data_IF_248515649817
#
_entry.id   IF_248515649817
#
_cell.length_a   1.000
_cell.length_b   1.000
_cell.length_c   1.000
_cell.angle_alpha   90.00
_cell.angle_beta   90.00
_cell.angle_gamma   90.00
#
_symmetry.space_group_name_H-M   'P 1'
#
loop_
_entity.id
_entity.type
_entity.pdbx_description
1 polymer ?
#
# COMPACT_ATOMS: atom_id res chain seq x y z
N UNK A 1 36.16 -21.16 -43.64
CA UNK A 1 35.54 -20.10 -43.23
C UNK A 1 34.50 -20.92 -42.64
N UNK A 2 33.48 -21.59 -43.68
CA UNK A 2 32.12 -22.46 -43.17
C UNK A 2 31.90 -23.83 -42.38
N UNK A 3 33.62 -24.39 -42.85
CA UNK A 3 33.30 -25.42 -41.81
C UNK A 3 33.71 -25.23 -40.22
N UNK A 4 34.60 -23.98 -39.96
CA UNK A 4 34.34 -23.40 -38.89
C UNK A 4 33.40 -23.03 -37.88
N UNK A 5 32.78 -22.57 -39.01
CA UNK A 5 31.09 -22.02 -38.03
C UNK A 5 30.66 -23.04 -38.42
N UNK A 6 30.54 -24.52 -38.97
CA UNK A 6 29.79 -25.63 -38.47
C UNK A 6 30.20 -26.58 -37.43
N UNK A 7 31.57 -26.38 -36.94
CA UNK A 7 32.18 -26.80 -35.88
C UNK A 7 31.96 -26.22 -34.58
N UNK A 8 32.39 -24.81 -34.68
CA UNK A 8 31.82 -23.13 -33.38
C UNK A 8 29.86 -23.83 -32.92
N UNK A 9 29.29 -23.82 -34.21
CA UNK A 9 27.82 -24.09 -33.79
C UNK A 9 27.54 -25.83 -33.30
N UNK A 10 27.85 -26.61 -33.33
CA UNK A 10 27.75 -28.05 -32.91
C UNK A 10 28.62 -27.87 -31.46
N UNK A 11 29.69 -26.85 -31.34
CA UNK A 11 30.14 -27.15 -30.04
C UNK A 11 29.05 -25.88 -28.67
N UNK A 12 29.19 -25.15 -29.78
CA UNK A 12 27.91 -24.58 -29.14
C UNK A 12 26.33 -25.21 -28.50
N UNK A 13 25.82 -25.94 -29.52
CA UNK A 13 24.75 -27.01 -29.19
C UNK A 13 25.01 -28.17 -28.25
N UNK A 14 26.05 -28.52 -28.73
CA UNK A 14 26.59 -29.56 -27.39
C UNK A 14 26.51 -28.83 -25.95
N UNK A 15 27.11 -27.54 -25.31
CA UNK A 15 27.42 -27.03 -24.69
C UNK A 15 26.05 -26.70 -23.87
N UNK A 16 25.03 -26.36 -24.83
CA UNK A 16 23.80 -26.15 -24.05
C UNK A 16 22.86 -27.04 -23.73
N UNK A 17 22.62 -28.26 -24.66
CA UNK A 17 22.63 -29.58 -24.34
C UNK A 17 23.09 -30.20 -22.83
N UNK A 18 24.46 -30.04 -22.60
CA UNK A 18 24.66 -30.27 -21.65
C UNK A 18 24.23 -29.50 -20.71
N UNK A 19 24.44 -28.04 -20.51
CA UNK A 19 23.45 -27.27 -19.21
C UNK A 19 22.23 -27.08 -19.09
N UNK A 20 21.58 -27.67 -19.97
CA UNK A 20 20.13 -28.11 -19.99
C UNK A 20 19.61 -29.28 -19.10
N UNK A 21 20.58 -30.45 -19.53
CA UNK A 21 20.40 -31.90 -18.97
C UNK A 21 20.69 -31.89 -17.17
N UNK A 22 22.34 -30.63 -17.13
CA UNK A 22 22.71 -30.53 -16.27
C UNK A 22 21.31 -29.40 -14.71
N UNK A 23 20.89 -28.56 -15.72
CA UNK A 23 20.05 -28.16 -14.99
C UNK A 23 18.68 -28.84 -14.50
N UNK A 24 17.72 -29.37 -15.64
CA UNK A 24 17.08 -30.39 -15.11
C UNK A 24 17.07 -31.58 -14.14
N UNK A 25 18.72 -32.25 -14.23
CA UNK A 25 19.15 -32.89 -12.64
C UNK A 25 19.19 -32.22 -11.69
N UNK A 26 19.27 -31.02 -11.67
CA UNK A 26 19.43 -29.75 -10.16
C UNK A 26 18.05 -29.60 -10.06
N UNK A 27 17.07 -29.49 -10.83
CA UNK A 27 15.74 -28.83 -10.42
C UNK A 27 15.21 -29.88 -9.97
N UNK A 28 15.34 -31.05 -10.53
CA UNK A 28 14.38 -32.80 -10.03
C UNK A 28 14.70 -32.99 -8.52
N UNK A 29 16.34 -32.76 -8.28
CA UNK A 29 16.70 -32.98 -7.01
C UNK A 29 16.55 -31.92 -6.16
N UNK A 30 16.51 -30.70 -6.26
CA UNK A 30 15.84 -29.77 -5.50
C UNK A 30 14.69 -29.49 -5.49
N UNK A 31 13.68 -30.60 -6.48
CA UNK A 31 11.80 -30.58 -5.93
C UNK A 31 11.62 -31.66 -5.07
N UNK A 32 13.00 -33.05 -5.54
CA UNK A 32 12.89 -34.14 -4.34
C UNK A 32 13.09 -33.28 -2.63
N UNK A 33 13.93 -32.24 -3.18
CA UNK A 33 14.70 -32.19 -1.50
C UNK A 33 13.32 -31.11 -0.90
N UNK A 34 12.80 -30.49 -1.65
CA UNK A 34 11.49 -29.66 -1.26
C UNK A 34 10.36 -30.29 -0.98
N UNK A 35 9.84 -31.52 -1.83
CA UNK A 35 8.78 -32.40 -1.17
C UNK A 35 9.36 -33.12 -0.17
N UNK A 36 10.26 -33.79 0.22
CA UNK A 36 10.55 -34.28 1.30
C UNK A 36 10.78 -33.78 2.46
N UNK A 37 10.62 -32.43 2.55
CA UNK A 37 10.41 -31.62 3.81
C UNK A 37 8.57 -31.50 4.42
N UNK A 38 8.27 -31.88 3.26
CA UNK A 38 6.62 -31.65 3.19
C UNK A 38 6.33 -30.40 2.70
N UNK A 39 7.08 -29.64 2.23
CA UNK A 39 6.91 -28.45 1.45
C UNK A 39 5.89 -28.82 -0.17
N UNK A 40 5.10 -27.68 -0.30
CA UNK A 40 4.52 -27.76 -1.56
C UNK A 40 5.02 -27.35 -2.57
N UNK A 41 4.79 -27.65 -4.16
CA UNK A 41 5.15 -27.05 -5.46
C UNK A 41 4.13 -26.27 -5.83
N UNK A 42 2.77 -26.77 -5.49
CA UNK A 42 1.77 -26.63 -5.91
C UNK A 42 1.28 -24.92 -5.23
N UNK A 43 1.52 -23.76 -5.86
CA UNK A 43 1.26 -22.46 -5.40
C UNK A 43 -0.39 -22.46 -4.98
N UNK A 44 -1.16 -23.31 -4.95
CA UNK A 44 -2.67 -23.18 -5.18
C UNK A 44 -2.57 -23.40 -3.27
N UNK A 45 -1.67 -24.16 -2.58
CA UNK A 45 -1.59 -24.31 -1.31
C UNK A 45 -0.75 -23.48 -0.48
N UNK A 46 -0.67 -21.95 -0.80
CA UNK A 46 -0.21 -20.75 -0.33
C UNK A 46 -1.07 -19.73 -0.48
N UNK A 47 -1.99 -20.02 -1.56
CA UNK A 47 -2.99 -19.14 -1.38
C UNK A 47 -4.29 -19.09 -0.33
N UNK A 48 -4.04 -18.18 0.65
CA UNK A 48 -5.42 -17.63 1.70
C UNK A 48 -7.16 -18.23 0.88
N UNK A 49 -7.80 -18.67 1.72
CA UNK A 49 -8.85 -18.74 1.82
C UNK A 49 -9.74 -17.23 1.94
N UNK A 50 -11.05 -17.17 0.81
CA UNK A 50 -11.52 -16.34 0.73
C UNK A 50 -12.18 -15.78 1.89
N UNK A 51 -12.45 -14.46 2.32
CA UNK A 51 -12.33 -13.66 3.51
C UNK A 51 -14.08 -13.61 2.91
N UNK A 52 -14.86 -13.66 4.26
CA UNK A 52 -16.61 -13.03 3.73
C UNK A 52 -16.02 -11.45 3.63
N UNK A 53 -17.31 -11.05 2.61
CA UNK A 53 -17.37 -9.79 2.36
C UNK A 53 -17.79 -9.03 3.16
N UNK A 54 -17.94 -9.00 4.45
CA UNK A 54 -18.74 -8.26 5.26
C UNK A 54 -17.13 -8.21 6.28
N UNK A 55 -16.32 -9.41 6.48
CA UNK A 55 -14.61 -9.09 7.20
C UNK A 55 -13.79 -8.40 6.29
N UNK A 56 -14.05 -7.98 4.96
CA UNK A 56 -13.09 -7.66 4.17
C UNK A 56 -13.03 -6.46 3.74
N UNK A 57 -12.44 -5.13 4.22
CA UNK A 57 -12.07 -4.00 4.48
C UNK A 57 -11.82 -3.83 2.39
N UNK A 58 -11.16 -4.43 1.39
CA UNK A 58 -11.36 -4.17 0.74
C UNK A 58 -13.01 -4.29 -0.30
N UNK A 59 -13.42 -4.93 -0.34
CA UNK A 59 -14.92 -5.17 -0.32
C UNK A 59 -16.02 -3.86 0.47
N UNK A 60 -15.28 -2.55 0.90
CA UNK A 60 -16.11 -1.74 1.78
C UNK A 60 -16.21 -0.88 0.19
N UNK A 61 -17.22 -0.27 0.14
CA UNK A 61 -18.31 0.43 -1.09
C UNK A 61 -17.04 1.55 -1.31
N UNK A 62 -16.28 2.52 -0.97
CA UNK A 62 -15.11 2.84 -0.67
C UNK A 62 -14.11 3.03 -1.79
N UNK A 63 -14.24 1.28 -2.27
CA UNK A 63 -13.07 1.14 -3.01
C UNK A 63 -13.43 0.17 -4.10
N UNK A 64 -14.72 -0.13 -4.44
CA UNK A 64 -15.43 -0.70 -5.17
C UNK A 64 -15.09 -1.56 -6.30
N UNK A 65 -14.31 -2.46 -5.61
CA UNK A 65 -13.59 -3.80 -6.68
C UNK A 65 -14.26 -4.47 -7.35
N UNK A 66 -15.47 -4.83 -7.28
CA UNK A 66 -16.18 -5.20 -8.05
C UNK A 66 -16.68 -5.02 -9.37
N UNK A 67 -16.32 -4.09 -9.91
CA UNK A 67 -16.36 -3.95 -11.03
C UNK A 67 -15.22 -4.46 -12.10
N UNK A 68 -15.55 -6.02 -12.38
CA UNK A 68 -14.48 -6.55 -13.00
C UNK A 68 -14.89 -6.07 -14.71
N UNK A 69 -13.89 -5.24 -15.60
CA UNK A 69 -14.70 -5.24 -16.78
C UNK A 69 -14.11 -6.62 -17.67
N UNK A 70 -15.42 -7.20 -18.46
CA UNK A 70 -15.67 -8.18 -19.18
C UNK A 70 -14.68 -7.56 -20.65
N UNK A 71 -13.48 -7.94 -20.96
CA UNK A 71 -12.62 -8.08 -21.85
C UNK A 71 -11.12 -7.59 -21.43
N UNK A 72 -10.22 -7.18 -22.84
CA UNK A 72 -8.63 -6.66 -22.20
C UNK A 72 -8.83 -5.30 -22.65
N UNK A 73 -7.79 -5.05 -21.34
CA UNK A 73 -7.90 -3.43 -21.49
C UNK A 73 -7.84 -2.71 -22.45
N UNK A 74 -8.00 -1.99 -23.21
CA UNK A 74 -7.42 -1.31 -24.27
C UNK A 74 -7.23 0.10 -23.54
N UNK A 75 -6.28 1.05 -24.38
CA UNK A 75 -5.53 2.00 -24.31
C UNK A 75 -6.77 3.27 -24.21
N UNK A 76 -7.67 3.13 -24.88
CA UNK A 76 -9.24 3.87 -25.19
C UNK A 76 -9.84 3.95 -24.17
N UNK A 77 -9.81 3.25 -23.12
CA UNK A 77 -10.93 2.97 -21.97
C UNK A 77 -9.87 3.42 -20.57
N UNK A 78 -8.95 4.01 -20.77
CA UNK A 78 -8.10 4.89 -19.86
C UNK A 78 -7.95 3.83 -18.45
N UNK A 79 -6.94 2.42 -19.05
CA UNK A 79 -6.94 1.88 -17.74
C UNK A 79 -8.08 0.47 -17.15
N UNK A 80 -7.44 -0.09 -16.03
CA UNK A 80 -8.24 -1.33 -15.51
C UNK A 80 -9.28 -0.03 -14.72
N UNK A 81 -10.67 -0.96 -14.79
CA UNK A 81 -11.73 0.22 -13.56
C UNK A 81 -11.39 0.06 -12.63
N UNK A 82 -10.60 -0.90 -11.73
CA UNK A 82 -10.00 -0.47 -10.17
C UNK A 82 -9.37 0.71 -10.24
N UNK A 83 -8.26 0.65 -10.80
CA UNK A 83 -6.97 1.69 -11.31
C UNK A 83 -8.20 2.55 -11.11
N UNK A 84 -9.47 2.88 -12.29
CA UNK A 84 -10.03 4.44 -12.42
C UNK A 84 -10.11 4.48 -10.89
N UNK A 85 -10.96 3.45 -10.37
CA UNK A 85 -11.60 3.93 -8.65
C UNK A 85 -10.46 4.15 -7.94
N UNK A 86 -9.41 3.90 -7.96
CA UNK A 86 -8.74 4.33 -7.13
C UNK A 86 -7.82 5.85 -7.39
N UNK A 87 -7.68 6.00 -8.54
CA UNK A 87 -7.36 7.53 -9.22
C UNK A 87 -8.56 8.23 -8.79
N UNK A 88 -9.61 7.72 -9.11
CA UNK A 88 -10.78 8.50 -8.70
C UNK A 88 -10.94 8.94 -7.20
N UNK A 89 -10.52 8.03 -6.02
CA UNK A 89 -10.78 8.39 -4.85
C UNK A 89 -9.47 9.00 -4.64
N UNK A 90 -8.35 9.08 -5.04
CA UNK A 90 -7.23 9.96 -5.07
C UNK A 90 -7.29 11.21 -5.35
N UNK A 91 -8.22 11.72 -6.66
CA UNK A 91 -8.64 12.59 -7.35
C UNK A 91 -9.85 13.04 -6.25
N UNK A 92 -11.08 12.75 -5.59
CA UNK A 92 -11.48 12.97 -5.16
C UNK A 92 -11.18 13.55 -3.93
N UNK A 93 -10.45 12.76 -3.00
CA UNK A 93 -9.88 13.06 -1.58
C UNK A 93 -8.74 14.13 -1.49
N UNK A 94 -7.34 13.79 -2.40
CA UNK A 94 -6.15 13.99 -2.25
C UNK A 94 -5.34 14.51 -3.17
N UNK A 95 -6.17 15.38 -4.24
CA UNK A 95 -5.97 16.05 -5.45
C UNK A 95 -5.86 17.58 -4.89
N UNK A 96 -6.61 17.71 -4.62
CA UNK A 96 -6.00 19.30 -3.48
C UNK A 96 -4.93 19.86 -2.75
N UNK A 97 -4.10 18.77 -2.43
CA UNK A 97 -3.16 18.59 -1.03
C UNK A 97 -1.74 18.52 -2.47
N UNK A 98 -0.78 19.45 -2.14
CA UNK A 98 0.63 19.23 -3.26
C UNK A 98 1.37 18.28 -2.55
N UNK A 99 0.85 17.09 -2.85
CA UNK A 99 2.12 15.97 -1.70
C UNK A 99 3.59 15.55 -2.34
N UNK A 100 3.39 15.62 -3.61
CA UNK A 100 4.82 15.74 -4.51
C UNK A 100 5.62 16.72 -3.55
N UNK A 101 5.53 18.08 -3.76
CA UNK A 101 6.44 19.00 -2.29
C UNK A 101 6.78 18.50 -1.27
N UNK A 102 6.73 17.05 -0.62
CA UNK A 102 6.50 17.10 0.61
C UNK A 102 7.07 15.36 0.70
N UNK A 103 7.08 14.89 -0.46
CA UNK A 103 7.37 13.02 -0.60
C UNK A 103 8.80 12.92 0.38
N UNK A 104 9.60 13.78 0.10
CA UNK A 104 11.10 13.78 0.47
C UNK A 104 11.21 14.18 1.48
N UNK A 105 10.49 14.93 2.39
CA UNK A 105 10.51 15.52 3.64
C UNK A 105 10.79 14.77 4.86
N UNK A 106 12.12 14.83 5.61
CA UNK A 106 12.02 14.22 6.64
C UNK A 106 11.67 14.43 7.72
N UNK A 107 11.37 15.63 7.79
CA UNK A 107 10.03 16.17 9.02
C UNK A 107 9.32 16.88 8.22
N UNK A 108 8.16 17.04 9.62
CA UNK A 108 6.60 17.80 9.21
C UNK A 108 7.05 19.22 9.47
N UNK A 109 6.66 20.38 8.59
CA UNK A 109 6.94 21.28 9.21
C UNK A 109 5.57 22.18 8.60
N UNK A 110 4.60 22.97 9.53
CA UNK A 110 3.34 23.05 9.61
C UNK A 110 3.48 24.68 8.30
N UNK A 111 4.43 25.31 8.56
CA UNK A 111 4.99 26.40 7.94
C UNK A 111 5.08 26.25 6.46
N UNK A 112 5.96 25.34 6.34
CA UNK A 112 6.03 24.92 4.88
C UNK A 112 4.77 24.45 4.16
N UNK A 113 3.86 23.43 4.95
CA UNK A 113 2.59 22.67 4.14
C UNK A 113 2.00 24.21 4.14
N UNK A 114 1.53 25.06 4.94
CA UNK A 114 0.45 26.23 5.13
C UNK A 114 0.92 27.01 3.74
N UNK A 115 2.46 27.26 3.54
CA UNK A 115 2.56 27.97 2.54
C UNK A 115 2.27 28.02 1.18
N UNK A 116 2.27 26.25 1.34
CA UNK A 116 1.90 25.60 -0.02
C UNK A 116 0.40 25.43 -0.72
N UNK A 117 -0.05 24.86 0.84
CA UNK A 117 -1.62 25.38 0.26
C UNK A 117 -2.04 26.31 0.30
N UNK A 118 -1.94 27.41 0.74
CA UNK A 118 -2.10 28.38 0.46
C UNK A 118 -1.66 29.46 -1.33
N UNK A 119 -0.77 28.43 -1.67
CA UNK A 119 -0.16 28.51 -3.25
C UNK A 119 -0.58 28.13 -4.34
N UNK A 120 -1.62 26.84 -3.90
CA UNK A 120 -2.34 26.00 -4.76
C UNK A 120 -4.06 25.62 -5.35
N UNK A 121 -4.62 26.32 -3.53
CA UNK A 121 -5.76 26.03 -3.16
C UNK A 121 -6.61 27.21 -3.73
N UNK A 122 -7.81 26.94 -4.29
CA UNK A 122 -8.77 27.40 -4.42
C UNK A 122 -9.34 27.72 -2.81
N UNK A 123 -8.69 27.30 -1.52
CA UNK A 123 -8.88 27.74 -0.34
C UNK A 123 -8.62 29.07 -0.07
N UNK A 124 -9.30 30.32 0.24
CA UNK A 124 -8.90 31.85 0.36
C UNK A 124 -8.20 31.43 2.03
N UNK A 125 -7.30 31.14 2.09
CA UNK A 125 -5.92 31.27 3.61
C UNK A 125 -5.86 32.20 3.90
N UNK A 126 -5.46 32.91 4.94
CA UNK A 126 -5.14 34.12 5.00
C UNK A 126 -3.47 34.24 5.46
N UNK A 127 -2.87 34.45 4.61
CA UNK A 127 -1.16 34.61 4.41
C UNK A 127 -0.71 34.97 5.78
N UNK A 128 -1.19 35.27 6.55
CA UNK A 128 -0.49 35.62 8.14
C UNK A 128 -1.52 35.54 9.29
N UNK A 129 -1.58 34.06 9.00
CA UNK A 129 -2.66 33.20 9.81
C UNK A 129 -2.14 33.03 10.91
N UNK A 130 -2.21 33.28 12.55
CA UNK A 130 -1.90 32.74 12.83
C UNK A 130 -2.15 31.40 14.05
N UNK A 131 -3.06 31.26 12.94
CA UNK A 131 -3.77 29.38 13.10
C UNK A 131 -3.42 28.38 12.37
N UNK A 132 -2.15 28.37 11.58
CA UNK A 132 -2.03 27.53 10.75
C UNK A 132 -2.28 26.17 10.82
N UNK A 133 -2.40 25.05 12.22
CA UNK A 133 -2.68 23.94 12.48
C UNK A 133 -4.13 23.79 11.93
N UNK A 134 -4.95 24.83 12.06
CA UNK A 134 -6.56 25.14 11.38
C UNK A 134 -6.81 25.01 10.36
N UNK A 135 -5.63 25.98 10.01
CA UNK A 135 -5.84 26.24 7.84
C UNK A 135 -6.17 24.93 7.77
N UNK A 136 -4.33 24.40 8.00
CA UNK A 136 -4.49 23.08 7.24
C UNK A 136 -5.37 22.23 7.51
N UNK A 137 -6.14 22.10 8.51
CA UNK A 137 -7.15 20.83 8.65
C UNK A 137 -8.61 21.47 7.85
N UNK A 138 -8.52 22.95 8.14
CA UNK A 138 -9.70 23.48 6.84
C UNK A 138 -9.66 23.16 5.53
N UNK A 139 -8.24 23.61 5.02
CA UNK A 139 -7.31 22.93 3.37
C UNK A 139 -7.77 21.90 3.22
N UNK A 140 -7.35 21.10 3.77
CA UNK A 140 -7.70 19.57 4.07
C UNK A 140 -8.91 18.87 4.15
N UNK A 141 -9.68 19.26 4.44
CA UNK A 141 -11.29 19.03 5.19
C UNK A 141 -11.97 17.94 4.24
N UNK A 142 -11.29 18.38 2.48
CA UNK A 142 -12.02 17.10 1.85
C UNK A 142 -11.13 15.52 1.72
N UNK A 143 -9.98 16.09 1.99
CA UNK A 143 -9.52 14.23 2.53
C UNK A 143 -10.08 13.77 3.68
N UNK A 144 -9.79 14.60 4.66
CA UNK A 144 -11.01 14.59 6.15
C UNK A 144 -11.96 13.27 5.77
N UNK A 145 -12.77 13.91 4.55
CA UNK A 145 -13.85 12.98 4.61
C UNK A 145 -13.39 11.30 3.90
N UNK A 146 -12.64 11.83 3.42
CA UNK A 146 -12.28 10.50 2.60
C UNK A 146 -10.76 9.53 3.40
N UNK A 147 -10.56 10.25 4.51
CA UNK A 147 -9.64 9.36 5.39
C UNK A 147 -10.60 8.44 6.54
N UNK A 148 -11.87 9.30 6.70
CA UNK A 148 -13.21 8.47 7.45
C UNK A 148 -14.01 7.42 6.79
N UNK A 149 -13.89 7.40 5.63
CA UNK A 149 -14.13 6.70 4.78
C UNK A 149 -13.82 5.04 4.58
N UNK A 150 -11.59 5.65 4.44
CA UNK A 150 -10.91 4.63 4.71
C UNK A 150 -10.54 3.77 6.10
N UNK A 151 -11.13 4.89 7.10
CA UNK A 151 -11.28 4.10 8.52
C UNK A 151 -12.66 2.88 8.69
N UNK A 152 -13.54 3.92 8.10
CA UNK A 152 -14.92 2.63 7.98
C UNK A 152 -14.13 1.64 7.44
N UNK A 153 -14.19 1.56 6.15
CA UNK A 153 -13.87 0.09 5.63
C UNK A 153 -12.37 -0.85 6.24
N UNK A 154 -11.22 -0.31 7.38
CA UNK A 154 -10.22 -1.08 7.96
C UNK A 154 -10.89 -1.19 9.37
N UNK A 155 -12.23 -1.03 9.60
CA UNK A 155 -12.77 -1.43 11.37
C UNK A 155 -13.63 -2.53 10.91
N UNK A 156 -13.23 -3.31 9.47
CA UNK A 156 -13.48 -4.67 9.27
C UNK A 156 -12.04 -5.14 9.36
N UNK A 157 -12.00 -6.65 9.58
CA UNK A 157 -10.63 -7.25 10.75
C UNK A 157 -9.53 -7.36 9.83
N UNK A 158 -9.81 -8.09 8.28
CA UNK A 158 -9.28 -8.26 7.14
C UNK A 158 -8.71 -7.32 6.22
N UNK A 159 -7.83 -7.96 5.21
CA UNK A 159 -7.90 -7.06 3.46
C UNK A 159 -7.59 -7.70 3.27
N UNK A 160 -8.30 -8.62 1.98
CA UNK A 160 -7.74 -9.63 0.96
C UNK A 160 -8.61 -8.72 -0.50
N UNK A 161 -7.58 -7.94 -1.17
CA UNK A 161 -7.44 -7.23 -2.41
C UNK A 161 -8.07 -8.56 -3.61
N UNK A 162 -7.59 -9.66 -3.46
CA UNK A 162 -8.25 -10.82 -4.45
C UNK A 162 -8.65 -11.74 -3.42
N UNK A 163 -9.92 -11.93 -3.86
CA UNK A 163 -10.09 -13.22 -3.98
C UNK A 163 -9.97 -14.24 -5.07
N UNK A 164 -8.92 -14.60 -4.63
CA UNK A 164 -8.57 -16.00 -5.36
C UNK A 164 -7.97 -16.92 -6.44
N UNK A 165 -7.02 -17.78 -5.73
CA UNK A 165 -6.12 -18.72 -6.94
C UNK A 165 -6.69 -18.71 -8.38
N UNK A 166 -8.02 -18.86 -8.84
CA UNK A 166 -8.32 -19.20 -10.08
C UNK A 166 -8.22 -18.08 -10.98
N UNK A 167 -8.49 -16.76 -10.44
CA UNK A 167 -8.53 -15.61 -11.01
C UNK A 167 -6.93 -15.24 -11.44
N UNK A 168 -6.10 -15.97 -10.70
CA UNK A 168 -4.47 -15.34 -10.61
C UNK A 168 -4.13 -16.02 -11.70
N UNK A 169 -4.33 -17.00 -12.33
CA UNK A 169 -4.02 -18.41 -13.55
C UNK A 169 -4.74 -17.47 -14.19
N UNK A 170 -6.12 -17.43 -14.88
CA UNK A 170 -6.61 -16.18 -16.00
C UNK A 170 -5.84 -14.91 -16.56
N UNK A 171 -5.93 -14.33 -15.48
CA UNK A 171 -5.32 -12.81 -15.51
C UNK A 171 -4.34 -12.31 -15.07
N UNK A 172 -2.95 -12.22 -15.76
CA UNK A 172 -1.88 -11.62 -15.69
C UNK A 172 -2.07 -10.23 -15.25
N UNK A 173 -3.06 -9.52 -15.23
CA UNK A 173 -3.60 -8.21 -15.34
C UNK A 173 -3.47 -7.98 -13.80
N UNK A 174 -3.88 -8.40 -12.58
CA UNK A 174 -4.21 -8.24 -11.56
C UNK A 174 -3.37 -7.91 -10.60
N UNK A 175 -1.74 -8.28 -11.19
CA UNK A 175 -0.68 -7.65 -10.36
C UNK A 175 -0.46 -5.93 -10.37
N UNK A 176 -1.22 -5.40 -11.36
CA UNK A 176 -1.41 -4.09 -11.43
C UNK A 176 -2.03 -3.40 -10.28
N UNK A 177 -3.07 -3.98 -9.42
CA UNK A 177 -4.14 -3.46 -8.82
C UNK A 177 -3.85 -3.23 -7.68
N UNK A 178 -2.18 -3.85 -7.07
CA UNK A 178 -1.56 -3.43 -5.73
C UNK A 178 -0.88 -2.64 -5.94
N UNK A 179 -0.50 -2.15 -7.13
CA UNK A 179 0.30 -1.18 -7.30
C UNK A 179 -0.21 0.18 -6.86
N UNK A 180 -1.64 0.19 -7.34
CA UNK A 180 -2.36 1.51 -7.24
C UNK A 180 -2.72 1.96 -5.73
N UNK A 181 -2.66 0.76 -4.75
CA UNK A 181 -2.95 0.22 -3.04
C UNK A 181 -1.60 2.00 -2.72
N UNK A 182 -0.42 1.56 -3.66
CA UNK A 182 0.81 2.41 -3.17
C UNK A 182 0.52 3.51 -3.26
N UNK A 183 0.27 3.90 -4.24
CA UNK A 183 -0.15 5.86 -4.51
C UNK A 183 -1.08 6.38 -3.48
N UNK A 184 -2.44 5.30 -3.06
CA UNK A 184 -3.05 6.18 -2.34
C UNK A 184 -2.83 5.97 -1.01
N UNK A 185 -2.03 4.64 -0.61
CA UNK A 185 -1.18 4.34 0.38
C UNK A 185 -0.27 5.86 0.80
N UNK A 186 0.53 6.61 -0.41
CA UNK A 186 1.48 6.97 0.10
C UNK A 186 0.77 8.69 0.60
N UNK A 187 -0.51 9.16 -0.61
CA UNK A 187 -1.41 9.80 -0.23
C UNK A 187 -1.64 9.91 1.01
N UNK A 188 -2.38 8.93 1.59
CA UNK A 188 -2.59 8.44 2.83
C UNK A 188 -2.16 9.21 3.89
N UNK A 189 -0.90 8.51 3.80
CA UNK A 189 0.18 8.79 4.80
C UNK A 189 0.79 10.13 5.11
N UNK A 190 1.10 10.72 4.21
CA UNK A 190 1.45 12.41 4.07
C UNK A 190 0.46 12.93 4.47
N UNK A 191 -0.80 12.75 3.95
CA UNK A 191 -1.88 13.87 4.26
C UNK A 191 -2.39 13.35 5.72
N UNK A 192 -2.63 12.10 6.51
CA UNK A 192 -2.68 11.68 7.69
C UNK A 192 -1.41 12.57 8.87
N UNK A 193 -0.16 12.01 8.31
CA UNK A 193 0.96 12.94 9.02
C UNK A 193 0.51 14.24 9.20
N UNK A 194 0.31 14.83 8.56
CA UNK A 194 0.66 16.36 8.34
C UNK A 194 -0.84 17.26 9.57
N UNK A 195 -2.38 16.36 9.59
CA UNK A 195 -3.29 16.35 9.60
C UNK A 195 -3.02 16.22 11.36
N UNK A 196 -2.02 14.96 11.85
CA UNK A 196 -2.01 14.47 13.04
C UNK A 196 -1.42 15.84 13.64
N UNK A 197 -0.54 16.17 13.11
CA UNK A 197 0.49 17.09 13.60
C UNK A 197 -0.37 18.18 14.05
N UNK A 198 -1.21 18.90 12.73
CA UNK A 198 -2.24 20.07 12.96
C UNK A 198 -3.37 19.58 13.96
N UNK A 199 -3.99 18.67 14.41
CA UNK A 199 -4.14 18.25 15.71
C UNK A 199 -4.10 18.00 17.00
N UNK A 200 -2.53 17.70 16.91
CA UNK A 200 -2.05 17.62 18.26
C UNK A 200 -1.27 19.26 18.24
N UNK A 201 -1.32 20.19 17.54
CA UNK A 201 -0.88 21.44 17.88
C UNK A 201 -2.16 22.21 18.50
N UNK A 202 -3.25 22.07 18.18
CA UNK A 202 -4.62 22.48 18.58
C UNK A 202 -5.29 21.81 19.55
N UNK A 203 -3.79 20.55 20.18
CA UNK A 203 -5.02 19.52 21.59
C UNK A 203 -5.71 18.40 21.12
N UNK A 204 -6.15 18.64 19.67
CA UNK A 204 -7.00 17.27 19.82
C UNK A 204 -6.10 15.94 19.27
N UNK A 205 -5.87 15.21 20.42
CA UNK A 205 -4.85 13.54 20.41
C UNK A 205 -5.69 12.77 19.91
N UNK A 206 -7.12 12.83 20.14
CA UNK A 206 -8.11 12.14 19.77
C UNK A 206 -8.08 11.91 18.25
N UNK A 207 -7.73 13.19 17.52
CA UNK A 207 -8.37 13.15 16.10
C UNK A 207 -6.76 12.27 15.69
N UNK A 208 -5.81 12.82 16.12
CA UNK A 208 -4.46 12.11 15.82
C UNK A 208 -4.28 11.49 15.52
N UNK A 209 -4.45 10.44 16.56
CA UNK A 209 -4.02 9.16 16.88
C UNK A 209 -5.29 8.21 15.85
N UNK A 210 -6.15 8.61 15.73
CA UNK A 210 -7.41 8.27 14.46
C UNK A 210 -6.35 8.24 13.51
N UNK A 211 -6.79 9.12 13.06
CA UNK A 211 -5.95 9.56 11.31
C UNK A 211 -4.40 8.65 10.94
N UNK A 212 -3.40 8.65 12.68
CA UNK A 212 -2.33 7.85 12.29
C UNK A 212 -2.72 6.34 12.41
N UNK A 213 -3.30 5.53 13.27
CA UNK A 213 -3.96 4.36 12.86
C UNK A 213 -4.69 4.03 11.74
N UNK A 214 -4.98 4.77 10.86
CA UNK A 214 -6.06 4.76 9.59
C UNK A 214 -5.18 4.06 8.95
N UNK A 215 -3.89 5.25 8.79
CA UNK A 215 -2.60 5.19 7.80
C UNK A 215 -1.83 3.73 8.15
N UNK A 216 -1.72 3.54 9.29
CA UNK A 216 -0.85 2.29 9.50
C UNK A 216 -1.89 0.96 9.52
N UNK A 217 -2.97 1.11 9.55
CA UNK A 217 -3.74 -0.11 8.74
C UNK A 217 -4.37 -0.15 7.43
N UNK A 218 -4.13 1.02 6.77
CA UNK A 218 -4.46 0.94 5.13
C UNK A 218 -2.94 0.13 4.77
N UNK A 219 -1.47 0.74 5.44
CA UNK A 219 -0.40 0.69 4.67
C UNK A 219 0.01 -1.49 4.90
N UNK A 220 -1.00 -2.35 5.35
CA UNK A 220 -0.93 -3.14 5.29
C UNK A 220 -2.09 -4.51 5.02
N UNK A 221 -2.76 -3.32 3.88
CA UNK A 221 -4.18 -3.93 2.89
C UNK A 221 -3.60 -4.93 2.03
N UNK A 222 -2.49 -4.87 2.21
CA UNK A 222 -1.81 -6.18 0.85
C UNK A 222 -1.01 -7.16 1.47
N UNK A 223 -0.89 -7.15 2.70
CA UNK A 223 -0.44 -8.17 3.37
C UNK A 223 -0.79 -9.43 3.62
N UNK A 224 -2.22 -9.61 3.15
CA UNK A 224 -2.85 -11.12 3.18
C UNK A 224 -2.74 -11.16 1.81
N UNK A 225 -2.01 -10.89 0.89
CA UNK A 225 -1.82 -11.29 -0.54
C UNK A 225 -0.64 -12.25 -0.07
N UNK A 226 -0.09 -13.26 -0.92
CA UNK A 226 1.38 -14.38 -0.87
C UNK A 226 2.37 -13.89 -2.05
N UNK A 227 1.94 -12.41 -2.32
CA UNK A 227 2.57 -12.30 -3.94
C UNK A 227 3.95 -11.79 -3.25
N UNK A 228 5.30 -11.83 -4.00
CA UNK A 228 6.27 -11.06 -3.62
C UNK A 228 6.25 -9.46 -3.40
N UNK A 229 5.26 -8.83 -4.69
CA UNK A 229 5.11 -7.77 -4.90
C UNK A 229 4.19 -7.24 -4.11
N UNK A 230 3.14 -7.72 -2.97
CA UNK A 230 2.16 -7.43 -1.74
C UNK A 230 3.26 -7.25 -0.73
N UNK A 231 4.42 -8.09 -0.46
CA UNK A 231 5.16 -8.07 0.76
C UNK A 231 5.77 -6.65 0.13
N UNK A 232 6.33 -6.56 -0.92
CA UNK A 232 7.53 -4.94 -1.13
C UNK A 232 6.51 -3.69 -1.36
N UNK A 233 5.22 -3.69 -1.75
CA UNK A 233 4.36 -2.67 -1.73
C UNK A 233 3.47 -2.57 -0.20
N UNK A 234 3.93 -3.55 1.28
CA UNK A 234 3.40 -3.42 2.28
C UNK A 234 4.42 -2.68 3.07
N UNK A 235 5.82 -3.31 2.29
CA UNK A 235 7.02 -2.55 3.28
C UNK A 235 7.16 -1.11 3.06
N UNK A 236 6.65 -0.56 1.78
CA UNK A 236 7.24 0.53 1.10
C UNK A 236 5.78 1.80 1.86
N UNK A 237 4.48 1.20 1.70
CA UNK A 237 3.63 1.31 2.40
C UNK A 237 3.47 1.86 4.01
N UNK A 238 4.20 1.08 4.37
CA UNK A 238 4.10 0.87 6.26
C UNK A 238 5.37 1.58 6.38
N UNK A 239 6.76 2.11 5.65
CA UNK A 239 7.75 3.45 5.59
C UNK A 239 7.13 4.45 5.81
N UNK A 240 6.23 4.72 4.53
CA UNK A 240 5.58 5.98 4.23
C UNK A 240 4.63 6.63 5.73
N UNK A 241 3.86 5.41 5.86
CA UNK A 241 3.01 5.45 7.34
C UNK A 241 3.89 5.67 8.46
N UNK A 242 5.01 5.24 8.20
CA UNK A 242 5.93 5.34 9.62
C UNK A 242 6.77 6.68 9.77
N UNK A 243 7.24 7.12 8.53
CA UNK A 243 8.28 7.97 8.09
C UNK A 243 8.43 9.20 9.68
N UNK A 244 7.22 9.91 9.75
CA UNK A 244 7.09 10.92 10.36
C UNK A 244 6.59 10.45 12.25
N UNK A 245 6.37 9.63 12.40
CA UNK A 245 5.85 8.90 14.14
C UNK A 245 6.78 9.41 15.02
N UNK A 246 8.14 9.29 14.30
CA UNK A 246 9.34 9.70 15.44
C UNK A 246 8.75 11.21 16.27
N UNK A 247 8.69 12.31 15.16
CA UNK A 247 8.05 12.93 15.53
C UNK A 247 6.87 13.39 15.72
N UNK A 248 5.68 12.71 15.19
CA UNK A 248 4.53 12.86 15.94
C UNK A 248 4.43 12.14 17.60
N UNK A 249 5.16 10.92 17.88
CA UNK A 249 5.23 10.11 19.36
C UNK A 249 5.84 11.26 20.20
N UNK A 250 6.75 12.22 19.90
CA UNK A 250 7.12 13.40 20.78
C UNK A 250 6.50 14.24 20.87
N UNK A 251 5.46 14.62 20.41
CA UNK A 251 5.36 15.67 20.29
C UNK A 251 4.27 15.94 21.81
N UNK A 252 4.30 17.49 22.39
CA UNK A 252 3.94 16.90 24.06
C UNK A 252 2.62 17.24 24.46
N UNK A 253 1.62 17.62 22.96
CA UNK A 253 0.36 17.46 23.38
C UNK A 253 -0.59 16.13 23.31
N UNK A 254 -0.20 15.27 23.50
CA UNK A 254 -0.62 13.99 23.70
C UNK A 254 -1.04 13.59 25.14
N UNK A 255 -2.41 13.02 24.99
CA UNK A 255 -2.85 12.39 26.29
C UNK A 255 -2.47 11.23 26.16
N UNK A 256 -1.93 10.69 27.64
CA UNK A 256 -1.51 9.74 27.73
C UNK A 256 -2.64 8.31 27.28
N UNK A 257 -3.69 8.67 27.44
CA UNK A 257 -4.44 7.60 27.18
C UNK A 257 -4.73 7.34 25.64
N UNK A 258 -4.81 8.17 24.58
CA UNK A 258 -4.51 7.84 23.04
C UNK A 258 -3.00 7.66 22.51
N UNK A 259 -1.77 8.14 22.96
CA UNK A 259 -0.97 7.33 23.23
C UNK A 259 -0.55 5.97 23.56
N UNK A 260 -1.02 6.02 24.59
CA UNK A 260 -0.81 4.17 25.11
C UNK A 260 -1.44 3.26 23.60
N UNK A 261 -3.54 3.64 23.71
CA UNK A 261 -4.20 3.46 22.31
C UNK A 261 -3.01 3.16 20.77
N UNK A 262 -2.52 4.22 20.34
CA UNK A 262 -1.45 4.21 18.77
C UNK A 262 -0.32 3.15 19.25
N UNK A 263 0.46 3.51 20.88
CA UNK A 263 1.27 2.39 20.64
C UNK A 263 0.94 0.82 21.13
N UNK A 264 -0.28 0.35 21.28
CA UNK A 264 -0.76 -1.03 21.26
C UNK A 264 -1.09 -1.27 20.31
N UNK A 265 -2.13 -0.51 19.37
CA UNK A 265 -2.43 -0.56 17.44
C UNK A 265 -0.69 -0.90 17.08
N UNK A 266 0.64 0.15 17.19
CA UNK A 266 1.55 -0.32 16.50
C UNK A 266 2.21 -1.65 16.87
N UNK A 267 2.35 -1.97 18.50
CA UNK A 267 2.83 -3.51 18.99
C UNK A 267 1.90 -4.60 18.47
N UNK A 268 0.38 -4.59 18.11
CA UNK A 268 -0.39 -5.41 17.81
C UNK A 268 0.18 -5.94 16.47
N UNK A 269 0.29 -4.50 15.66
CA UNK A 269 1.10 -4.93 14.01
C UNK A 269 2.14 -5.69 14.37
N UNK A 270 3.08 -5.54 14.91
CA UNK A 270 4.35 -6.38 15.09
C UNK A 270 4.03 -7.71 14.87
N UNK A 271 3.32 -7.51 16.07
CA UNK A 271 2.88 -9.45 16.63
C UNK A 271 2.46 -10.75 15.66
N UNK A 272 1.71 -9.92 15.08
CA UNK A 272 0.90 -10.06 13.57
C UNK A 272 1.76 -11.22 12.44
N UNK A 273 2.90 -10.46 12.50
CA UNK A 273 4.20 -10.73 11.42
C UNK A 273 4.93 -11.92 11.86
N UNK A 274 4.86 -12.11 13.30
CA UNK A 274 5.37 -13.21 13.65
C UNK A 274 4.76 -14.29 13.92
N UNK A 275 3.12 -14.29 13.70
CA UNK A 275 2.71 -15.53 13.82
C UNK A 275 2.26 -15.83 12.52
N UNK A 276 2.55 -15.15 11.11
CA UNK A 276 2.70 -15.31 9.52
C UNK A 276 3.57 -16.09 8.94
N UNK A 277 4.54 -15.54 9.63
CA UNK A 277 6.20 -16.18 9.25
C UNK A 277 7.29 -16.82 10.28
N UNK A 278 6.65 -16.71 11.13
CA UNK A 278 7.31 -17.71 12.12
C UNK A 278 7.03 -19.65 12.12
#
# INVERSE_FOLDING_TARGET
>A
MLYLLIVMSTLLAIAWQVENWRGRARWEKAKAEILARGDSLDWRTFVPDAIPDEENAAMHPVFDVTVVPQGPPTRENGGYPYMRKFNELEKQFFSDIPLERFRDQSRLDLDLWHQALLNESATRLAKDSKRKATDILSATSKAAAGIELIAEAFSRPRCQWFPMADQLIENKQRLGQISYCSSVGSSLAATTSIRALAHLENGNSSAAAREIITSLRFSRSAAEDPSLTSVLLTMGMGSDACRHLPQLLTHPNWSEGYLKALLDSIASTARRKKAIYG
#
